data_IF_403509388312
#
_entry.id   IF_403509388312
#
_cell.length_a   1.000
_cell.length_b   1.000
_cell.length_c   1.000
_cell.angle_alpha   90.00
_cell.angle_beta   90.00
_cell.angle_gamma   90.00
#
_symmetry.space_group_name_H-M   'P 1'
#
loop_
_entity.id
_entity.type
_entity.pdbx_description
1 polymer ?
#
# COMPACT_ATOMS: atom_id res chain seq x y z
N UNK A 1 10.91 -12.86 -15.79
CA UNK A 1 10.25 -12.37 -14.55
C UNK A 1 10.17 -13.31 -13.99
N UNK A 2 9.91 -12.15 -12.31
CA UNK A 2 10.14 -12.86 -11.31
C UNK A 2 8.90 -13.23 -10.63
N UNK A 3 8.26 -14.19 -9.43
CA UNK A 3 7.46 -14.14 -8.90
C UNK A 3 6.99 -12.80 -8.38
N UNK A 4 7.53 -11.70 -7.59
CA UNK A 4 7.19 -10.52 -7.16
C UNK A 4 5.96 -10.25 -8.79
N UNK A 5 7.39 -9.78 -9.60
CA UNK A 5 6.29 -9.44 -11.08
C UNK A 5 4.81 -9.54 -10.49
N UNK A 6 4.19 -10.87 -10.84
CA UNK A 6 2.82 -11.22 -10.47
C UNK A 6 2.31 -10.45 -9.38
N UNK A 7 2.87 -9.69 -7.91
CA UNK A 7 2.31 -9.47 -7.13
C UNK A 7 2.50 -7.44 -7.30
N UNK A 8 3.06 -7.29 -7.82
CA UNK A 8 3.46 -5.61 -8.36
C UNK A 8 1.90 -5.56 -8.05
N UNK A 9 1.35 -5.73 -8.85
CA UNK A 9 -0.72 -5.16 -9.18
C UNK A 9 -1.11 -4.78 -8.09
N UNK A 10 -0.68 -6.17 -6.71
CA UNK A 10 -1.87 -5.96 -5.65
C UNK A 10 -0.88 -5.05 -4.51
N UNK A 11 0.33 -5.23 -4.48
CA UNK A 11 1.08 -3.93 -3.97
C UNK A 11 0.70 -2.33 -4.16
N UNK A 12 0.56 -2.03 -5.89
CA UNK A 12 -0.18 -0.67 -6.27
C UNK A 12 -1.43 -1.01 -6.00
N UNK A 13 -2.07 -1.40 -6.25
CA UNK A 13 -3.43 -1.48 -5.64
C UNK A 13 -3.75 -1.18 -4.43
N UNK A 14 -3.27 -2.05 -3.31
CA UNK A 14 -3.18 -1.49 -2.18
C UNK A 14 -3.46 -0.12 -1.78
N UNK A 15 -1.71 0.48 -2.01
CA UNK A 15 -1.13 1.75 -1.80
C UNK A 15 -2.10 2.89 -2.60
N UNK A 16 -2.70 2.19 -4.07
CA UNK A 16 -3.50 3.25 -3.98
C UNK A 16 -5.29 4.32 -3.97
N UNK A 17 -5.28 2.65 -3.60
CA UNK A 17 -6.82 2.86 -3.10
C UNK A 17 -6.68 3.67 -1.27
N UNK A 18 -5.95 3.14 -0.71
CA UNK A 18 -5.34 3.82 0.60
C UNK A 18 -5.45 5.57 0.47
N UNK A 19 -4.47 5.87 -0.41
CA UNK A 19 -4.50 7.27 -1.08
C UNK A 19 -5.95 7.91 -1.88
N UNK A 20 -6.57 6.96 -2.19
CA UNK A 20 -7.65 7.52 -2.70
C UNK A 20 -8.91 7.78 -1.39
N UNK A 21 -8.87 7.77 -0.52
CA UNK A 21 -9.78 7.66 0.97
C UNK A 21 -11.17 6.68 0.59
N UNK A 22 -11.14 5.49 0.34
CA UNK A 22 -11.99 4.82 -0.08
C UNK A 22 -13.30 4.92 1.06
N UNK A 23 -14.48 5.42 0.36
CA UNK A 23 -15.71 5.62 0.57
C UNK A 23 -16.54 4.15 1.62
N UNK A 24 -16.10 2.65 1.02
CA UNK A 24 -16.28 1.91 1.36
C UNK A 24 -15.24 0.81 1.69
N UNK A 25 -15.05 0.04 2.37
CA UNK A 25 -13.94 -0.93 2.94
C UNK A 25 -14.68 -2.09 2.16
N UNK A 26 -15.41 -2.33 2.19
CA UNK A 26 -15.87 -3.58 0.93
C UNK A 26 -15.48 -3.78 -0.27
N UNK A 27 -15.75 -2.69 -0.90
CA UNK A 27 -14.86 -2.61 -2.18
C UNK A 27 -13.47 -2.42 -2.06
N UNK A 28 -12.90 -2.36 -1.20
CA UNK A 28 -11.58 -2.44 -1.16
C UNK A 28 -10.96 -3.83 -1.04
N UNK A 29 -11.75 -4.36 -0.34
CA UNK A 29 -11.68 -5.62 0.16
C UNK A 29 -11.77 -6.80 -1.12
N UNK A 30 -12.66 -6.87 -2.27
CA UNK A 30 -13.19 -7.22 -3.26
C UNK A 30 -12.12 -7.07 -4.17
N UNK A 31 -12.32 -5.54 -4.62
CA UNK A 31 -10.70 -5.66 -5.22
C UNK A 31 -9.37 -6.33 -5.03
N UNK A 32 -9.23 -5.98 -3.72
CA UNK A 32 -7.44 -6.95 -3.04
C UNK A 32 -7.60 -8.09 -3.34
N UNK A 33 -8.80 -9.00 -3.35
CA UNK A 33 -9.03 -10.04 -3.58
C UNK A 33 -9.20 -10.53 -4.66
N UNK A 34 -9.59 -9.63 -5.65
CA UNK A 34 -9.29 -10.31 -6.78
C UNK A 34 -8.01 -9.84 -7.95
N UNK A 35 -7.59 -8.81 -7.01
CA UNK A 35 -5.71 -8.74 -7.57
C UNK A 35 -4.69 -10.28 -7.00
N UNK A 36 -5.30 -10.59 -5.87
CA UNK A 36 -4.20 -12.06 -5.53
C UNK A 36 -4.87 -12.88 -6.14
N UNK A 37 -6.36 -13.30 -6.41
CA UNK A 37 -6.49 -13.99 -7.18
C UNK A 37 -5.83 -14.23 -8.69
N UNK A 38 -5.50 -12.93 -9.34
CA UNK A 38 -5.44 -12.76 -10.18
C UNK A 38 -3.65 -12.65 -10.31
N UNK A 39 -3.31 -12.64 -9.01
CA UNK A 39 -1.38 -12.34 -8.76
C UNK A 39 -1.15 -14.26 -8.60
N UNK A 40 -1.64 -14.67 -8.06
CA UNK A 40 -1.90 -16.14 -7.97
C UNK A 40 -1.67 -16.90 -9.32
N UNK A 41 -2.83 -16.83 -10.26
CA UNK A 41 -3.45 -17.01 -11.37
C UNK A 41 -1.82 -16.78 -12.30
N UNK A 42 -1.38 -15.57 -12.25
CA UNK A 42 -0.27 -15.02 -13.54
C UNK A 42 0.87 -16.03 -13.14
N UNK A 43 1.03 -16.38 -11.17
CA UNK A 43 2.46 -17.19 -11.06
C UNK A 43 2.78 -18.36 -11.78
N UNK A 44 1.18 -19.03 -11.21
CA UNK A 44 0.60 -20.57 -12.38
C UNK A 44 1.00 -20.93 -13.44
N UNK A 45 0.31 -19.33 -14.24
CA UNK A 45 1.02 -19.62 -15.72
C UNK A 45 2.29 -19.38 -16.08
N UNK A 46 2.89 -18.64 -14.76
CA UNK A 46 4.68 -18.37 -14.88
C UNK A 46 5.54 -19.67 -15.03
N UNK A 47 4.61 -20.92 -14.54
CA UNK A 47 4.91 -22.25 -13.93
C UNK A 47 6.28 -22.23 -12.39
N UNK A 48 5.14 -21.02 -11.67
CA UNK A 48 5.98 -21.25 -10.36
C UNK A 48 5.06 -22.50 -9.58
N UNK A 49 5.92 -23.05 -8.65
CA UNK A 49 4.67 -24.09 -7.77
C UNK A 49 4.12 -23.32 -7.27
N UNK A 50 3.29 -24.39 -6.39
CA UNK A 50 2.14 -24.18 -5.66
C UNK A 50 2.26 -23.90 -4.24
N UNK A 51 3.42 -24.66 -3.54
CA UNK A 51 4.15 -24.04 -2.25
C UNK A 51 3.96 -22.61 -2.34
N UNK A 52 5.33 -21.71 -3.35
CA UNK A 52 5.76 -20.76 -3.82
C UNK A 52 4.89 -19.76 -3.82
N UNK A 53 3.88 -20.61 -4.49
CA UNK A 53 2.78 -19.41 -4.44
C UNK A 53 1.94 -19.22 -3.58
N UNK A 54 1.65 -20.02 -2.62
CA UNK A 54 1.23 -19.76 -1.48
C UNK A 54 1.70 -19.69 -0.61
N UNK A 55 3.16 -19.51 -0.43
CA UNK A 55 4.17 -18.57 0.82
C UNK A 55 4.42 -17.30 -0.28
N UNK A 56 4.59 -16.61 -1.08
CA UNK A 56 4.39 -15.50 -1.54
C UNK A 56 3.18 -14.50 -1.32
N UNK A 57 1.62 -15.41 -1.68
CA UNK A 57 0.52 -15.06 -1.13
C UNK A 57 0.50 -14.71 0.20
N UNK A 58 0.42 -15.04 1.17
CA UNK A 58 0.60 -15.58 2.34
C UNK A 58 0.98 -14.00 2.98
N UNK A 59 2.73 -13.69 2.43
CA UNK A 59 3.51 -12.58 3.12
C UNK A 59 2.92 -11.36 2.40
N UNK A 60 2.34 -11.15 1.36
CA UNK A 60 1.40 -10.31 0.46
C UNK A 60 0.05 -9.71 1.18
N UNK A 61 -1.16 -10.51 1.63
CA UNK A 61 -2.00 -10.47 2.19
C UNK A 61 -1.70 -10.05 4.02
N UNK A 62 -0.75 -10.67 4.59
CA UNK A 62 0.03 -9.78 5.80
C UNK A 62 -0.01 -8.52 5.16
N UNK A 63 0.80 -8.35 4.59
CA UNK A 63 1.54 -7.00 4.01
C UNK A 63 0.18 -5.98 4.03
N UNK A 64 -0.80 -6.47 3.23
CA UNK A 64 -1.93 -5.53 2.71
C UNK A 64 -2.81 -4.99 4.27
N UNK A 65 -2.75 -5.94 4.89
CA UNK A 65 -3.48 -6.20 6.07
C UNK A 65 -3.28 -4.91 7.14
N UNK A 66 -1.85 -5.23 7.20
CA UNK A 66 -0.94 -3.96 7.96
C UNK A 66 -0.93 -2.24 7.20
N UNK A 67 -0.83 -2.54 5.89
CA UNK A 67 -0.58 -1.54 5.10
C UNK A 67 -2.18 -0.22 5.33
N UNK A 68 -3.15 -1.34 5.37
CA UNK A 68 -4.57 -0.98 5.06
C UNK A 68 -4.79 -0.38 6.46
N UNK A 69 -4.70 -1.33 7.45
CA UNK A 69 -5.13 -0.78 8.86
C UNK A 69 -4.14 0.20 9.61
N UNK A 70 -2.82 0.64 8.94
CA UNK A 70 -1.73 1.32 9.43
C UNK A 70 -2.30 2.99 8.66
N UNK A 71 -3.29 2.93 7.45
CA UNK A 71 -3.84 4.10 7.18
C UNK A 71 -4.46 5.15 7.80
N UNK A 72 -4.98 4.55 8.66
CA UNK A 72 -5.73 5.63 10.07
C UNK A 72 -7.09 5.79 9.89
N UNK A 73 -7.74 5.23 7.97
CA UNK A 73 -9.36 5.88 7.77
C UNK A 73 -10.07 5.33 8.79
N UNK A 74 -11.04 5.96 8.88
CA UNK A 74 -12.26 5.15 9.76
C UNK A 74 -13.02 4.64 9.26
N UNK A 75 -13.30 4.53 7.99
CA UNK A 75 -14.08 3.97 7.27
C UNK A 75 -13.31 2.45 6.97
N UNK A 76 -12.17 2.29 7.42
CA UNK A 76 -11.39 1.06 7.45
C UNK A 76 -11.22 0.36 8.56
N UNK A 77 -11.71 0.68 9.74
CA UNK A 77 -11.66 0.22 11.15
C UNK A 77 -12.36 -1.05 11.00
N UNK A 78 -13.43 -1.39 10.10
CA UNK A 78 -14.19 -2.76 10.29
C UNK A 78 -13.69 -3.66 9.68
N UNK A 79 -12.40 -3.36 8.93
CA UNK A 79 -11.16 -4.10 8.59
C UNK A 79 -10.49 -5.11 9.56
N UNK A 80 -10.00 -4.46 10.88
CA UNK A 80 -9.95 -5.43 11.80
C UNK A 80 -10.59 -6.41 12.73
N UNK A 81 -11.97 -6.57 12.45
CA UNK A 81 -12.97 -7.23 12.48
C UNK A 81 -12.62 -8.95 11.51
N UNK A 82 -12.83 -8.53 9.80
CA UNK A 82 -12.72 -9.35 8.93
C UNK A 82 -11.62 -9.00 8.45
N UNK A 83 -10.36 -8.83 8.91
CA UNK A 83 -8.72 -9.13 7.62
C UNK A 83 -8.93 -10.12 7.00
N UNK A 84 -8.07 -10.13 6.01
CA UNK A 84 -7.78 -10.82 4.50
C UNK A 84 -6.68 -12.30 5.23
N UNK A 85 -5.96 -11.71 6.67
CA UNK A 85 -5.39 -13.03 6.97
C UNK A 85 -6.17 -13.49 7.81
N UNK A 86 -7.18 -12.92 8.42
CA UNK A 86 -8.32 -14.25 9.53
C UNK A 86 -8.73 -15.03 8.56
N UNK A 87 -9.10 -14.38 7.52
CA UNK A 87 -10.58 -15.30 6.29
C UNK A 87 -9.29 -16.58 5.86
N UNK A 88 -8.23 -15.66 5.45
CA UNK A 88 -7.73 -16.75 4.42
C UNK A 88 -6.48 -17.55 5.12
N UNK A 89 -5.92 -17.21 6.09
CA UNK A 89 -5.17 -17.89 7.17
C UNK A 89 -5.02 -18.49 8.66
N UNK A 90 -6.12 -18.42 9.26
CA UNK A 90 -6.71 -19.01 10.00
C UNK A 90 -5.76 -18.50 11.82
N UNK A 91 -5.08 -17.28 11.10
CA UNK A 91 -4.46 -16.97 12.36
C UNK A 91 -4.31 -15.55 12.81
N UNK A 92 -4.85 -15.44 14.27
CA UNK A 92 -4.63 -14.10 14.48
C UNK A 92 -3.36 -13.22 14.80
N UNK A 93 -1.95 -14.07 14.23
CA UNK A 93 -0.44 -13.44 14.61
C UNK A 93 0.30 -13.44 13.16
N UNK A 94 -0.73 -12.95 12.05
CA UNK A 94 0.32 -13.24 10.76
C UNK A 94 1.79 -12.14 10.68
N UNK A 95 1.82 -11.30 11.30
CA UNK A 95 2.71 -10.34 11.81
C UNK A 95 3.72 -11.30 13.10
N UNK A 96 3.40 -12.28 13.21
CA UNK A 96 4.29 -12.94 13.82
C UNK A 96 5.05 -14.28 13.03
N UNK A 97 4.38 -15.17 12.23
CA UNK A 97 4.24 -15.92 11.27
C UNK A 97 4.68 -15.69 9.73
N UNK A 98 4.74 -14.64 9.93
CA UNK A 98 5.63 -13.24 8.82
C UNK A 98 7.49 -13.99 9.11
N UNK A 99 7.91 -13.72 9.95
CA UNK A 99 9.18 -13.83 10.23
C UNK A 99 9.26 -15.36 9.84
N UNK A 100 8.76 -15.91 10.99
CA UNK A 100 9.01 -17.72 11.29
C UNK A 100 8.84 -18.06 9.61
N UNK A 101 8.29 -17.76 8.84
CA UNK A 101 8.12 -17.99 7.84
C UNK A 101 9.17 -17.85 6.37
N UNK A 102 9.65 -16.75 6.80
CA UNK A 102 11.05 -16.24 5.95
C UNK A 102 12.11 -16.87 6.86
N UNK A 103 12.57 -16.81 8.31
CA UNK A 103 13.21 -17.58 8.32
C UNK A 103 13.58 -18.86 7.77
N UNK A 104 12.07 -20.00 7.50
CA UNK A 104 12.14 -21.35 7.44
C UNK A 104 12.63 -21.85 5.76
N UNK A 105 12.21 -20.20 4.81
CA UNK A 105 12.43 -20.80 3.82
C UNK A 105 13.92 -21.27 3.48
N UNK A 106 13.90 -21.94 2.13
CA UNK A 106 15.25 -22.66 2.05
C UNK A 106 15.82 -20.94 1.37
N UNK A 107 17.38 -21.19 1.83
CA UNK A 107 18.12 -20.68 1.52
C UNK A 107 18.13 -20.04 -0.04
N UNK A 108 18.08 -20.76 -1.10
CA UNK A 108 18.20 -20.88 -2.73
C UNK A 108 16.78 -20.23 -3.10
N UNK A 109 15.93 -20.18 -2.25
CA UNK A 109 14.20 -19.80 -2.90
C UNK A 109 14.28 -18.65 -2.47
N UNK A 110 14.70 -18.09 -3.60
CA UNK A 110 14.99 -16.55 -3.63
C UNK A 110 13.29 -15.63 -4.89
N UNK A 111 12.70 -16.90 -5.15
CA UNK A 111 11.44 -16.16 -5.83
C UNK A 111 10.50 -15.79 -4.95
N UNK A 112 10.40 -16.70 -3.77
CA UNK A 112 9.79 -16.22 -2.94
C UNK A 112 10.09 -15.19 -1.52
N UNK A 113 11.81 -15.74 -1.88
CA UNK A 113 12.56 -14.45 -0.76
C UNK A 113 12.22 -12.99 -1.18
N UNK A 114 12.51 -12.83 -2.37
CA UNK A 114 12.01 -11.27 -3.25
C UNK A 114 10.70 -10.86 -2.64
N UNK A 115 9.50 -11.65 -2.96
CA UNK A 115 8.61 -11.04 -2.31
C UNK A 115 8.54 -10.90 -0.86
N UNK A 116 8.82 -11.69 -0.08
CA UNK A 116 9.23 -10.39 1.47
C UNK A 116 9.51 -9.62 1.48
N UNK A 117 10.72 -9.59 1.11
CA UNK A 117 11.83 -8.41 1.30
C UNK A 117 11.18 -7.36 0.63
N UNK A 118 10.62 -7.36 -0.48
CA UNK A 118 9.88 -6.00 -0.43
C UNK A 118 8.72 -5.78 0.17
N UNK A 119 8.17 -6.93 0.81
CA UNK A 119 6.63 -6.50 1.83
C UNK A 119 7.36 -5.47 3.03
N UNK A 120 8.67 -5.94 3.16
CA UNK A 120 9.54 -5.09 4.38
C UNK A 120 9.81 -3.90 4.13
N UNK A 121 10.66 -3.45 2.45
CA UNK A 121 11.00 -2.78 1.91
C UNK A 121 9.60 -1.95 1.30
N UNK A 122 8.57 -2.29 1.11
CA UNK A 122 7.67 -1.83 0.92
C UNK A 122 6.34 -1.21 2.33
N UNK A 123 6.85 -1.00 3.64
CA UNK A 123 6.85 -0.82 4.45
C UNK A 123 6.38 -1.56 6.10
N UNK A 124 6.13 -2.97 5.47
CA UNK A 124 5.28 -3.88 6.47
C UNK A 124 7.05 -3.74 7.65
N UNK A 125 6.25 -3.74 8.99
CA UNK A 125 6.93 -3.75 10.12
C UNK A 125 6.37 -4.94 10.73
N UNK A 126 5.62 -5.50 10.90
CA UNK A 126 5.06 -6.69 11.37
C UNK A 126 5.39 -6.71 12.92
N UNK A 127 5.49 -7.17 13.90
CA UNK A 127 6.03 -7.61 15.44
C UNK A 127 7.00 -6.73 15.59
N UNK A 128 7.57 -6.06 14.95
CA UNK A 128 8.36 -4.80 15.42
C UNK A 128 7.36 -3.23 15.56
N UNK A 129 6.60 -3.04 14.95
CA UNK A 129 5.46 -2.32 15.51
C UNK A 129 5.96 -0.61 14.93
N UNK A 130 7.41 -0.86 14.73
CA UNK A 130 7.68 0.61 13.55
C UNK A 130 8.87 0.88 12.92
N UNK A 131 9.02 1.55 12.46
CA UNK A 131 9.95 2.23 10.96
C UNK A 131 11.61 1.86 11.28
N UNK A 132 11.82 2.65 12.75
CA UNK A 132 12.74 3.01 13.31
C UNK A 132 13.37 1.98 14.24
N UNK A 133 13.05 0.57 14.41
CA UNK A 133 13.60 -0.65 14.90
C UNK A 133 14.97 -1.06 14.30
N UNK A 134 15.62 -1.21 15.11
CA UNK A 134 17.04 -1.59 14.51
C UNK A 134 17.06 -3.20 14.24
N UNK A 135 16.15 -3.83 14.57
CA UNK A 135 16.39 -5.62 14.81
C UNK A 135 15.28 -5.96 13.37
N UNK A 136 14.48 -5.12 12.93
CA UNK A 136 14.04 -5.23 11.90
C UNK A 136 15.06 -4.88 11.16
N UNK A 137 15.43 -3.24 10.89
CA UNK A 137 16.77 -3.50 10.33
C UNK A 137 17.91 -4.12 9.76
N UNK A 138 18.17 -4.93 10.76
CA UNK A 138 19.50 -5.62 10.74
C UNK A 138 19.23 -6.91 9.37
N UNK A 139 17.50 -7.26 10.15
CA UNK A 139 17.07 -8.52 9.27
C UNK A 139 16.58 -7.76 7.90
N UNK A 140 16.61 -6.66 7.54
CA UNK A 140 16.21 -6.50 5.88
C UNK A 140 17.82 -6.43 5.45
N UNK A 141 18.57 -5.79 5.74
CA UNK A 141 20.01 -6.01 5.76
C UNK A 141 20.18 -7.56 4.79
N UNK A 142 20.64 -8.32 5.97
CA UNK A 142 20.78 -9.84 6.33
C UNK A 142 20.26 -10.02 4.94
N UNK A 143 18.84 -9.83 4.97
CA UNK A 143 17.88 -11.19 3.39
C UNK A 143 18.46 -10.17 2.66
N UNK A 144 18.90 -8.39 2.54
CA UNK A 144 19.49 -8.33 1.25
C UNK A 144 21.00 -8.69 0.66
N UNK A 145 21.47 -9.16 2.06
CA UNK A 145 23.22 -10.07 1.50
C UNK A 145 22.91 -11.28 1.09
N UNK A 146 21.82 -11.48 1.31
CA UNK A 146 21.53 -13.39 1.11
C UNK A 146 21.39 -12.88 -0.70
N UNK A 147 20.67 -12.31 -1.13
CA UNK A 147 20.69 -12.03 -2.59
C UNK A 147 21.51 -11.74 -3.45
N UNK A 148 21.64 -13.08 -5.02
CA UNK A 148 22.55 -12.13 -5.74
C UNK A 148 22.75 -10.66 -5.74
N UNK A 149 23.06 -10.14 -6.33
CA UNK A 149 23.36 -8.55 -6.97
C UNK A 149 22.60 -8.13 -7.77
N UNK A 150 22.17 -9.20 -9.12
CA UNK A 150 21.47 -8.89 -9.87
C UNK A 150 19.86 -8.36 -9.11
N UNK A 151 19.73 -9.40 -8.06
CA UNK A 151 18.04 -9.76 -8.01
C UNK A 151 17.73 -8.52 -6.91
N UNK A 152 18.90 -8.07 -5.89
CA UNK A 152 18.74 -6.99 -4.79
C UNK A 152 18.61 -5.34 -5.82
N UNK A 153 19.51 -5.21 -6.88
CA UNK A 153 19.51 -4.51 -8.19
C UNK A 153 18.02 -4.18 -8.09
N UNK A 154 17.24 -5.22 -8.97
CA UNK A 154 16.00 -5.10 -9.38
C UNK A 154 14.96 -4.71 -8.34
N UNK A 155 15.21 -5.75 -6.86
CA UNK A 155 14.23 -5.43 -6.15
C UNK A 155 14.44 -3.95 -5.79
N UNK A 156 15.68 -3.05 -5.75
CA UNK A 156 16.12 -1.60 -4.99
C UNK A 156 14.91 -1.00 -6.49
N UNK A 157 15.20 -1.12 -7.71
CA UNK A 157 14.71 -0.69 -8.86
C UNK A 157 13.20 -0.27 -8.90
N UNK A 158 12.21 -1.71 -8.67
CA UNK A 158 11.01 -2.07 -7.89
C UNK A 158 10.19 -1.26 -7.07
N UNK A 159 11.48 -0.93 -5.80
CA UNK A 159 10.84 -0.70 -4.48
C UNK A 159 10.66 0.89 -5.21
N UNK A 160 11.58 1.45 -5.52
CA UNK A 160 11.77 2.94 -6.37
C UNK A 160 10.98 3.40 -7.17
N UNK A 161 10.37 2.32 -7.88
CA UNK A 161 9.16 2.54 -8.74
C UNK A 161 7.69 2.71 -8.08
N UNK A 162 7.92 1.76 -7.14
CA UNK A 162 6.32 1.53 -6.36
C UNK A 162 6.38 2.82 -5.53
N UNK A 163 7.46 3.21 -4.76
CA UNK A 163 7.26 4.45 -3.76
C UNK A 163 7.28 5.87 -4.99
N UNK A 164 8.04 5.89 -5.86
CA UNK A 164 7.65 7.11 -6.76
C UNK A 164 6.50 7.07 -7.14
N UNK A 165 5.68 6.34 -7.35
CA UNK A 165 4.27 6.25 -7.83
C UNK A 165 3.62 6.70 -6.57
N UNK A 166 3.81 6.23 -5.58
CA UNK A 166 2.80 6.58 -4.39
C UNK A 166 3.11 8.04 -3.96
N UNK A 167 4.31 8.32 -3.88
CA UNK A 167 4.45 9.97 -3.19
C UNK A 167 4.08 10.92 -4.37
N UNK A 168 4.62 10.52 -5.74
CA UNK A 168 3.80 11.44 -7.07
C UNK A 168 2.46 11.96 -6.62
N UNK A 169 1.84 11.24 -6.25
CA UNK A 169 0.30 10.53 -6.01
C UNK A 169 -0.22 11.50 -4.67
N UNK A 170 0.52 11.58 -3.47
CA UNK A 170 0.01 12.57 -2.75
C UNK A 170 0.46 14.07 -3.14
N UNK A 171 2.01 13.79 -3.77
CA UNK A 171 1.86 15.68 -4.25
C UNK A 171 1.00 16.08 -4.99
N UNK A 172 0.24 15.29 -5.83
CA UNK A 172 -0.99 15.33 -6.90
C UNK A 172 -1.83 16.19 -6.18
N UNK A 173 -2.25 15.19 -4.93
CA UNK A 173 -3.37 15.74 -4.49
C UNK A 173 -3.31 16.67 -3.39
N UNK A 174 -2.58 17.00 -2.91
CA UNK A 174 -2.07 18.26 -2.07
C UNK A 174 -2.27 19.36 -3.02
N UNK A 175 -1.67 19.45 -3.92
CA UNK A 175 -1.56 20.54 -5.13
C UNK A 175 -2.41 21.14 -5.65
N UNK A 176 -3.56 20.03 -6.40
CA UNK A 176 -5.22 19.94 -6.11
C UNK A 176 -6.08 21.00 -5.28
N UNK A 177 -5.76 20.23 -4.24
CA UNK A 177 -6.43 21.23 -3.07
C UNK A 177 -6.42 22.26 -2.81
N UNK A 178 -5.24 22.78 -2.91
CA UNK A 178 -4.65 23.74 -2.79
C UNK A 178 -4.74 24.98 -4.00
N UNK A 179 -4.77 24.27 -5.05
CA UNK A 179 -5.48 25.57 -6.06
C UNK A 179 -7.11 25.70 -5.84
N UNK A 180 -7.86 24.27 -5.49
CA UNK A 180 -9.36 24.70 -5.34
C UNK A 180 -9.46 25.19 -4.49
N UNK A 181 -8.77 25.83 -3.09
CA UNK A 181 -9.00 26.27 -1.96
C UNK A 181 -8.53 27.85 -2.16
N UNK A 182 -7.59 27.95 -2.73
CA UNK A 182 -7.13 29.13 -3.73
C UNK A 182 -8.30 29.68 -4.60
N UNK A 183 -9.14 29.16 -5.91
CA UNK A 183 -10.06 29.33 -6.43
C UNK A 183 -11.20 30.06 -5.64
N UNK A 184 -12.00 29.09 -4.43
CA UNK A 184 -13.09 29.65 -3.65
C UNK A 184 -12.91 30.66 -2.80
N UNK A 185 -11.60 30.77 -2.27
CA UNK A 185 -11.49 32.14 -1.57
C UNK A 185 -11.56 33.35 -3.08
N UNK A 186 -11.21 32.59 -3.69
CA UNK A 186 -11.01 34.35 -5.09
C UNK A 186 -12.17 34.23 -5.71
N UNK A 187 -13.54 33.35 -5.68
CA UNK A 187 -14.87 33.30 -6.26
C UNK A 187 -15.73 33.95 -4.90
N UNK A 188 -15.34 33.96 -3.52
CA UNK A 188 -15.82 34.29 -2.09
C UNK A 188 -15.88 35.93 -2.74
N UNK A 189 -14.59 36.23 -2.57
CA UNK A 189 -14.59 38.04 -2.49
C UNK A 189 -15.11 38.47 -3.29
N UNK A 190 -14.91 38.42 -5.06
CA UNK A 190 -16.35 38.73 -5.82
C UNK A 190 -17.48 38.43 -5.40
N UNK A 191 -17.57 37.53 -5.26
CA UNK A 191 -19.14 37.58 -4.11
C UNK A 191 -19.40 39.00 -3.60
N UNK A 192 -18.95 38.74 -2.67
CA UNK A 192 -18.80 39.95 -1.47
C UNK A 192 -18.40 41.50 -2.49
N UNK A 193 -17.54 41.68 -3.29
CA UNK A 193 -17.84 42.87 -3.55
C UNK A 193 -18.78 43.26 -4.65
N UNK A 194 -19.48 42.17 -5.13
CA UNK A 194 -20.85 42.07 -6.10
C UNK A 194 -22.18 42.71 -4.94
N UNK A 195 -22.13 41.93 -3.61
CA UNK A 195 -23.23 42.28 -2.64
C UNK A 195 -22.78 44.12 -2.26
N UNK A 196 -21.80 44.37 -1.61
CA UNK A 196 -21.54 45.49 -1.43
C UNK A 196 -21.72 46.28 -2.16
N UNK A 197 -21.26 46.26 -3.82
CA UNK A 197 -21.62 47.32 -4.95
C UNK A 197 -23.50 47.18 -4.71
N UNK A 198 -24.36 45.99 -4.83
CA UNK A 198 -25.41 46.23 -4.39
C UNK A 198 -26.26 46.97 -3.56
N UNK A 199 -25.30 46.32 -2.66
CA UNK A 199 -25.71 47.58 -1.33
C UNK A 199 -25.74 48.72 -1.48
N UNK A 200 -24.46 49.32 -1.73
CA UNK A 200 -24.35 50.97 -2.17
C UNK A 200 -24.97 51.73 -2.93
N UNK A 201 -25.52 51.02 -3.69
CA UNK A 201 -26.27 51.48 -4.73
C UNK A 201 -27.77 51.69 -4.42
N UNK A 202 -28.22 50.39 -3.55
CA UNK A 202 -29.58 50.95 -2.74
C UNK A 202 -29.44 51.84 -2.01
N UNK A 203 -28.30 52.01 -1.29
CA UNK A 203 -28.33 52.98 -0.39
C UNK A 203 -28.55 54.94 -0.90
N UNK A 204 -27.89 54.91 -1.74
CA UNK A 204 -27.91 55.92 -3.03
C UNK A 204 -29.23 56.39 -3.69
N UNK A 205 -29.90 55.31 -3.86
CA UNK A 205 -31.07 55.70 -4.03
C UNK A 205 -32.59 55.91 -3.39
N UNK A 206 -32.64 56.25 -2.10
CA UNK A 206 -33.12 56.57 -0.68
C UNK A 206 -32.77 57.88 -0.49
#
# INVERSE_FOLDING_TARGET
MQLLDCYIPVFTCVLRMIQQQVNQAETLRQTVLAELTQAQNRARLQGYGAQDIEEANFAVVVWADEAILCAGQKELSVWRQSSLQAELYDAELGGNTFFDRLAALVPDNYPVRLVYVFCLLAGFYGRYGKRDNLELHNIIQQELDNLPDTLRGYLSLENHRLMNRYDNKLKNKRSNNKWRRKLILFISSIILIYIFITVYLLSIGR
#
